data_IF_467259009025
#
_entry.id   IF_467259009025
#
_cell.length_a   1.000
_cell.length_b   1.000
_cell.length_c   1.000
_cell.angle_alpha   90.00
_cell.angle_beta   90.00
_cell.angle_gamma   90.00
#
_symmetry.space_group_name_H-M   'P 1'
#
loop_
_entity.id
_entity.type
_entity.pdbx_description
1 polymer ?
#
# COMPACT_ATOMS: atom_id res chain seq x y z
N UNK A 1 5.86 -22.01 16.83
CA UNK A 1 4.61 -20.58 15.86
C UNK A 1 5.10 -20.74 14.72
N UNK A 2 3.94 -21.80 13.69
CA UNK A 2 4.25 -21.57 12.02
C UNK A 2 3.40 -20.25 11.97
N UNK A 3 4.27 -19.11 11.07
CA UNK A 3 3.38 -18.04 10.78
C UNK A 3 2.92 -18.75 9.32
N UNK A 4 1.82 -17.83 8.81
CA UNK A 4 1.00 -18.03 7.91
C UNK A 4 2.32 -17.91 6.31
N UNK A 5 3.32 -17.06 6.82
CA UNK A 5 4.35 -16.73 5.95
C UNK A 5 5.00 -18.21 5.62
N UNK A 6 5.07 -19.10 7.00
CA UNK A 6 6.26 -20.11 6.68
C UNK A 6 5.83 -21.05 6.24
N UNK A 7 4.21 -21.12 6.17
CA UNK A 7 3.48 -22.05 5.15
C UNK A 7 3.25 -21.76 3.50
N UNK A 8 3.88 -20.41 3.30
CA UNK A 8 4.06 -20.31 1.70
C UNK A 8 5.04 -20.55 0.87
N UNK A 9 4.20 -21.17 -0.37
CA UNK A 9 4.55 -21.76 -1.04
C UNK A 9 4.89 -21.00 -2.54
N UNK A 10 6.12 -21.48 -3.10
CA UNK A 10 6.07 -20.36 -4.24
C UNK A 10 5.24 -20.60 -5.69
N UNK A 11 5.33 -22.22 -5.38
CA UNK A 11 4.22 -22.96 -6.25
C UNK A 11 2.50 -22.35 -6.37
N UNK A 12 2.26 -21.87 -4.68
CA UNK A 12 0.74 -21.81 -4.93
C UNK A 12 0.46 -20.53 -5.71
N UNK A 13 -0.89 -20.99 -6.36
CA UNK A 13 -1.72 -19.51 -7.18
C UNK A 13 -2.32 -18.94 -6.28
N UNK A 14 -1.95 -18.50 -5.33
CA UNK A 14 -2.58 -17.46 -4.27
C UNK A 14 -1.67 -16.12 -4.14
N UNK A 15 -2.92 -15.29 -3.54
CA UNK A 15 -2.34 -13.94 -3.59
C UNK A 15 -2.32 -14.14 -1.94
N UNK A 16 -1.15 -13.42 -1.56
CA UNK A 16 -0.28 -13.24 -0.26
C UNK A 16 -0.73 -12.10 0.84
N UNK A 17 -1.31 -11.94 1.62
CA UNK A 17 -1.91 -11.29 2.29
C UNK A 17 -0.54 -10.66 3.47
N UNK A 18 -0.65 -9.83 3.83
CA UNK A 18 0.99 -9.89 4.90
C UNK A 18 0.93 -7.80 5.33
N UNK A 19 1.34 -7.70 6.13
CA UNK A 19 2.02 -6.56 6.57
C UNK A 19 3.01 -6.16 5.80
N UNK A 20 3.83 -4.74 6.00
CA UNK A 20 5.19 -4.27 5.52
C UNK A 20 6.43 -4.99 6.27
N UNK A 21 6.04 -5.07 7.39
CA UNK A 21 7.09 -5.34 8.29
C UNK A 21 7.61 -6.91 8.37
N UNK A 22 6.52 -7.60 7.84
CA UNK A 22 6.22 -9.59 7.61
C UNK A 22 6.44 -9.39 6.21
N UNK A 23 6.99 -8.46 5.19
CA UNK A 23 7.14 -8.87 4.13
C UNK A 23 8.91 -8.67 4.14
N UNK A 24 9.75 -8.46 4.78
CA UNK A 24 11.36 -8.06 5.11
C UNK A 24 11.75 -9.48 4.95
N UNK A 25 12.51 -9.41 3.66
CA UNK A 25 13.31 -10.47 3.55
C UNK A 25 12.72 -11.20 1.94
N UNK A 26 11.88 -11.46 2.36
CA UNK A 26 10.55 -11.59 0.98
C UNK A 26 10.77 -10.93 -0.42
N UNK A 27 10.73 -11.92 -1.46
CA UNK A 27 10.21 -10.97 -2.77
C UNK A 27 9.31 -11.53 -3.62
N UNK A 28 8.84 -10.85 -4.19
CA UNK A 28 7.71 -11.11 -4.74
C UNK A 28 7.62 -10.73 -6.67
N UNK A 29 6.93 -11.16 -7.60
CA UNK A 29 6.90 -10.65 -8.70
C UNK A 29 6.52 -9.67 -9.22
N UNK A 30 5.06 -9.32 -8.60
CA UNK A 30 4.13 -8.17 -8.10
C UNK A 30 3.80 -7.75 -6.66
N UNK A 31 4.30 -6.49 -6.48
CA UNK A 31 3.67 -6.01 -5.08
C UNK A 31 2.33 -5.22 -5.06
N UNK A 32 1.34 -5.55 -4.26
CA UNK A 32 0.24 -4.17 -4.30
C UNK A 32 0.77 -3.59 -3.10
N UNK A 33 0.96 -2.44 -2.83
CA UNK A 33 0.75 -1.84 -1.67
C UNK A 33 -0.58 -0.65 -1.63
N UNK A 34 -1.23 -0.73 -0.52
CA UNK A 34 -2.30 -0.59 -0.46
C UNK A 34 -2.79 0.32 1.01
N UNK A 35 -3.74 1.63 1.23
CA UNK A 35 -3.37 2.52 1.91
C UNK A 35 -2.82 3.85 2.17
N UNK A 36 -2.34 4.12 0.67
CA UNK A 36 -0.78 4.98 0.83
C UNK A 36 -1.94 6.42 1.15
N UNK A 37 -2.50 6.75 2.24
CA UNK A 37 -3.48 7.95 2.42
C UNK A 37 -2.44 8.47 3.66
N UNK A 38 -2.66 10.01 3.35
CA UNK A 38 -1.73 10.82 5.09
C UNK A 38 -2.76 10.53 5.98
N UNK A 39 -1.84 10.02 7.45
CA UNK A 39 -2.66 9.45 8.53
C UNK A 39 -3.17 8.14 8.46
N UNK A 40 -2.61 7.50 7.06
CA UNK A 40 -2.55 6.17 7.78
C UNK A 40 -1.14 5.04 6.86
N UNK A 41 -0.40 5.65 6.32
CA UNK A 41 0.64 5.86 5.71
C UNK A 41 1.37 6.54 5.06
N UNK A 42 1.98 7.83 5.80
CA UNK A 42 2.35 7.49 6.91
C UNK A 42 1.50 7.93 8.14
N UNK A 43 1.49 6.95 9.18
CA UNK A 43 0.71 6.60 10.27
C UNK A 43 0.46 8.15 11.02
N UNK A 44 -0.71 8.90 11.71
CA UNK A 44 -0.59 9.68 12.75
C UNK A 44 -0.48 10.97 11.85
N UNK A 45 -0.99 12.48 13.40
CA UNK A 45 -0.75 13.53 12.46
C UNK A 45 -0.24 14.11 11.68
N UNK A 46 -0.21 14.88 11.26
CA UNK A 46 0.43 16.03 9.73
C UNK A 46 2.09 16.24 10.87
N UNK A 47 2.30 16.56 11.91
CA UNK A 47 2.93 17.02 12.93
C UNK A 47 3.72 16.05 13.51
N UNK A 48 4.60 15.32 12.11
CA UNK A 48 5.43 14.19 12.89
C UNK A 48 6.74 14.75 13.94
N UNK A 49 7.09 13.92 14.31
CA UNK A 49 8.78 14.22 14.87
C UNK A 49 9.37 13.84 13.51
N UNK A 50 10.37 13.91 13.15
CA UNK A 50 11.36 13.97 11.87
C UNK A 50 11.75 12.45 11.89
N UNK A 51 12.10 11.58 13.09
CA UNK A 51 12.75 10.33 13.22
C UNK A 51 11.80 9.76 13.14
N UNK A 52 10.09 9.76 13.44
CA UNK A 52 9.01 8.72 13.07
C UNK A 52 8.80 8.83 11.50
N UNK A 53 8.80 9.94 11.24
CA UNK A 53 8.26 9.89 9.43
C UNK A 53 9.50 9.36 8.91
N UNK A 54 10.79 9.53 9.15
CA UNK A 54 11.71 8.90 8.09
C UNK A 54 12.06 6.98 8.64
N UNK A 55 11.28 6.54 9.83
CA UNK A 55 11.07 5.75 9.98
C UNK A 55 9.77 4.97 9.10
N UNK A 56 9.33 5.69 9.12
CA UNK A 56 8.04 5.36 8.01
C UNK A 56 8.24 5.16 6.63
N UNK A 57 9.16 6.08 6.45
CA UNK A 57 9.55 5.93 4.86
C UNK A 57 10.75 5.11 4.64
N UNK A 58 11.62 4.46 5.41
CA UNK A 58 11.88 3.57 5.47
C UNK A 58 10.76 2.27 4.92
N UNK A 59 9.83 2.39 5.65
CA UNK A 59 9.16 1.01 5.83
C UNK A 59 8.94 1.40 4.44
N UNK A 60 8.22 2.57 3.83
CA UNK A 60 7.79 2.11 2.35
C UNK A 60 8.84 2.01 1.15
N UNK A 61 10.22 2.27 1.70
CA UNK A 61 11.23 1.59 0.75
C UNK A 61 11.48 0.13 0.79
N UNK A 62 11.17 -0.54 1.64
CA UNK A 62 11.23 -1.89 2.20
C UNK A 62 10.33 -2.28 1.54
N UNK A 63 8.81 -1.89 1.54
CA UNK A 63 7.52 -2.68 0.91
C UNK A 63 7.85 -2.38 -0.79
N UNK A 64 8.25 -1.37 -1.21
CA UNK A 64 8.81 -1.41 -3.32
C UNK A 64 9.68 -2.10 -3.41
N UNK A 65 10.91 -2.14 -2.87
CA UNK A 65 11.79 -3.12 -2.97
C UNK A 65 11.75 -5.09 -2.91
N UNK A 66 10.20 -4.83 -2.46
CA UNK A 66 10.17 -6.43 -2.15
C UNK A 66 9.40 -7.25 -3.68
N UNK A 67 9.13 -6.12 -4.44
CA UNK A 67 8.71 -6.76 -6.06
C UNK A 67 9.76 -6.60 -7.01
N UNK A 68 9.89 -7.80 -7.45
CA UNK A 68 11.00 -8.42 -8.38
C UNK A 68 10.74 -7.33 -9.87
N UNK A 69 9.62 -7.15 -10.18
CA UNK A 69 9.15 -6.69 -11.84
C UNK A 69 7.94 -5.49 -11.76
N UNK A 70 6.83 -5.34 -10.80
CA UNK A 70 6.47 -4.17 -10.46
C UNK A 70 5.47 -4.24 -9.35
N UNK A 71 5.56 -2.85 -8.99
CA UNK A 71 4.52 -2.14 -7.70
C UNK A 71 3.38 -1.73 -8.16
N UNK A 72 2.35 -1.95 -7.17
CA UNK A 72 1.06 -0.98 -7.48
C UNK A 72 0.95 -0.66 -6.25
N UNK A 73 0.70 0.75 -6.50
CA UNK A 73 0.30 2.01 -5.10
C UNK A 73 -1.02 2.02 -5.12
N UNK A 74 -1.84 1.91 -4.23
CA UNK A 74 -2.96 2.42 -3.82
C UNK A 74 -3.52 3.07 -2.75
N UNK A 75 -4.83 4.06 -3.10
CA UNK A 75 -5.28 4.89 -2.12
C UNK A 75 -6.51 4.91 -2.56
N UNK A 76 -7.29 5.16 -1.61
CA UNK A 76 -8.89 5.89 -1.50
C UNK A 76 -8.78 7.24 -1.61
N UNK A 77 -10.12 8.03 -1.88
CA UNK A 77 -10.39 9.50 -2.41
C UNK A 77 -11.02 9.56 -0.90
N UNK A 78 -11.62 8.20 -0.23
CA UNK A 78 -12.42 8.99 0.74
C UNK A 78 -12.71 7.35 1.64
N UNK A 79 -12.43 7.39 3.41
CA UNK A 79 -12.30 6.24 3.96
C UNK A 79 -13.37 6.96 4.92
N UNK A 80 -13.71 5.77 5.59
CA UNK A 80 -14.92 5.80 6.53
C UNK A 80 -13.81 4.82 7.91
N UNK A 81 -13.62 5.45 8.59
CA UNK A 81 -12.73 4.62 9.89
C UNK A 81 -14.09 4.68 11.52
N UNK A 82 -13.64 3.90 11.88
CA UNK A 82 -13.98 3.46 13.14
C UNK A 82 -16.06 3.71 12.47
N UNK A 83 -16.35 3.00 12.03
CA UNK A 83 -17.94 3.37 11.96
C UNK A 83 -17.99 4.77 11.71
N UNK A 84 -17.72 5.89 11.51
CA UNK A 84 -17.94 6.66 11.11
C UNK A 84 -18.54 7.08 9.72
N UNK A 85 -18.58 8.33 9.45
CA UNK A 85 -18.96 9.20 7.84
C UNK A 85 -18.12 9.01 7.00
N UNK A 86 -17.36 8.82 6.01
CA UNK A 86 -16.78 9.04 4.92
C UNK A 86 -16.20 10.13 5.21
N UNK A 87 -14.73 10.13 5.35
CA UNK A 87 -13.92 11.25 5.37
C UNK A 87 -13.25 11.80 4.18
N UNK A 88 -12.95 12.48 3.54
CA UNK A 88 -11.92 12.90 2.50
C UNK A 88 -10.97 12.42 2.52
N UNK A 89 -9.71 11.38 1.82
CA UNK A 89 -8.15 10.96 2.14
C UNK A 89 -7.66 11.96 1.48
N UNK A 90 -6.63 12.05 2.06
CA UNK A 90 -5.15 12.69 0.83
C UNK A 90 -4.25 11.60 0.52
N UNK A 91 -3.44 11.66 -0.27
CA UNK A 91 -2.86 11.01 -1.25
C UNK A 91 -1.65 10.73 -0.21
N UNK A 92 -1.15 9.63 -0.03
CA UNK A 92 0.59 9.50 0.80
C UNK A 92 1.58 10.72 0.37
N UNK A 93 2.20 11.48 0.89
CA UNK A 93 3.74 12.14 0.98
C UNK A 93 4.41 11.09 -0.21
N UNK A 94 4.61 10.10 0.45
CA UNK A 94 5.27 9.15 0.05
C UNK A 94 5.38 9.12 -1.77
N UNK A 95 4.61 8.54 -1.66
CA UNK A 95 3.67 8.41 -3.70
C UNK A 95 4.75 9.79 -4.34
N UNK A 96 4.46 11.28 -3.65
CA UNK A 96 5.26 12.53 -4.57
C UNK A 96 6.17 12.49 -4.22
N UNK A 97 7.24 11.23 -3.47
CA UNK A 97 8.42 11.75 -3.66
C UNK A 97 9.29 10.54 -4.61
N UNK A 98 8.26 9.84 -5.31
CA UNK A 98 8.88 9.12 -6.10
C UNK A 98 8.83 10.04 -7.50
N UNK A 99 10.13 9.36 -8.65
CA UNK A 99 10.41 9.82 -9.84
C UNK A 99 9.12 9.96 -10.50
N UNK A 100 8.76 10.90 -11.12
CA UNK A 100 7.53 11.64 -12.30
C UNK A 100 7.98 10.41 -12.94
N UNK A 101 8.80 10.13 -13.86
CA UNK A 101 9.19 9.32 -15.03
C UNK A 101 9.11 7.78 -14.52
N UNK A 102 8.91 7.36 -13.28
CA UNK A 102 8.35 5.99 -12.96
C UNK A 102 6.99 5.32 -12.48
N UNK A 103 6.59 6.46 -12.27
CA UNK A 103 5.49 5.96 -11.70
C UNK A 103 4.47 6.57 -13.12
N UNK A 104 3.15 5.89 -13.59
CA UNK A 104 2.13 5.50 -14.53
C UNK A 104 0.52 5.93 -13.81
N UNK A 105 0.12 6.86 -13.78
CA UNK A 105 -1.28 7.07 -12.98
C UNK A 105 -2.07 5.98 -14.13
N UNK A 106 -2.95 5.60 -13.47
CA UNK A 106 -4.26 5.26 -14.24
C UNK A 106 -5.38 5.39 -13.44
N UNK A 107 -6.11 6.24 -13.56
CA UNK A 107 -7.16 6.18 -13.26
C UNK A 107 -8.38 5.33 -13.15
N UNK A 108 -9.16 4.83 -12.13
CA UNK A 108 -9.73 3.80 -11.94
C UNK A 108 -10.77 3.69 -12.42
N UNK A 109 -10.51 2.12 -12.84
CA UNK A 109 -12.12 1.79 -13.99
C UNK A 109 -13.78 2.39 -13.34
N UNK A 110 -14.48 2.93 -13.72
CA UNK A 110 -15.78 3.26 -13.09
C UNK A 110 -16.14 1.93 -12.51
N UNK A 111 -16.28 2.32 -11.31
CA UNK A 111 -16.97 0.46 -10.84
C UNK A 111 -18.18 0.09 -11.53
N UNK A 112 -18.58 -0.87 -12.32
CA UNK A 112 -19.83 -1.33 -12.69
C UNK A 112 -20.62 -1.46 -11.33
N UNK A 113 -22.09 -0.37 -11.20
CA UNK A 113 -22.52 -0.53 -10.15
C UNK A 113 -22.93 -1.41 -9.17
N UNK A 114 -22.70 -2.93 -9.77
CA UNK A 114 -23.24 -4.26 -9.11
C UNK A 114 -21.82 -5.16 -8.48
N UNK A 115 -20.80 -4.78 -8.98
CA UNK A 115 -19.71 -5.71 -8.57
C UNK A 115 -18.95 -5.11 -6.94
N UNK A 116 -18.55 -5.99 -6.54
CA UNK A 116 -17.57 -5.85 -5.09
C UNK A 116 -16.59 -5.40 -6.30
N UNK A 117 -16.12 -3.79 -6.10
CA UNK A 117 -14.73 -3.43 -6.78
C UNK A 117 -13.62 -3.70 -5.74
N UNK A 118 -12.59 -5.00 -6.73
CA UNK A 118 -11.18 -4.13 -5.88
C UNK A 118 -10.93 -3.38 -6.84
N UNK A 119 -11.10 -2.71 -6.25
CA UNK A 119 -10.30 -1.29 -6.40
C UNK A 119 -9.20 -1.05 -6.65
N UNK A 120 -8.96 -0.64 -7.81
CA UNK A 120 -7.57 -0.12 -8.25
C UNK A 120 -6.88 0.78 -8.26
N UNK A 121 -6.12 0.88 -7.76
CA UNK A 121 -4.80 1.78 -8.63
C UNK A 121 -4.65 2.55 -8.88
N UNK A 122 -4.87 3.62 -8.42
CA UNK A 122 -4.52 5.07 -8.59
C UNK A 122 -3.37 5.40 -8.15
#
# INVERSE_FOLDING_TARGET
LLTDIDRWNESDEAVTLMTIHSAKGLEFPIVMIVGLEEGLFPLGPQSYEVEELEEERRLFYVAVTRAQQKVYLSYANSRRRFGGHPMPAVQSRFIHELPEELVSVKTGIKAAETAPSLSILR
#
